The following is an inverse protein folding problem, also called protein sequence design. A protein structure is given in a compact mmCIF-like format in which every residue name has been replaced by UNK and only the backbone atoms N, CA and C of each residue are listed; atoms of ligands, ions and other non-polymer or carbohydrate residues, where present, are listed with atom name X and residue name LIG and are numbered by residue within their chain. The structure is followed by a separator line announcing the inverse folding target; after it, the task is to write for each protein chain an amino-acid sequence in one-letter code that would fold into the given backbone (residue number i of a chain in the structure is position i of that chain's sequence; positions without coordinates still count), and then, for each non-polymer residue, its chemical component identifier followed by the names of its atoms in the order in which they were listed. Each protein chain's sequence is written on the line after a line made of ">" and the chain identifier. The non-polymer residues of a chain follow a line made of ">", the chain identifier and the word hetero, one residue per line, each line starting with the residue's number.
data_IF_605644661683
#
_entry.id   IF_605644661683
#
_cell.length_a   1.000
_cell.length_b   1.000
_cell.length_c   1.000
_cell.angle_alpha   90.00
_cell.angle_beta   90.00
_cell.angle_gamma   90.00
#
_symmetry.space_group_name_H-M   'P 1'
#
loop_
_entity.id
_entity.type
_entity.pdbx_description
1 polymer ?
#
# COMPACT_ATOMS: atom_id res chain seq x y z
N UNK A 1 30.24 18.11 -46.24
CA UNK A 1 29.82 17.98 -44.58
C UNK A 1 30.21 16.71 -44.06
N UNK A 2 29.81 16.09 -44.03
CA UNK A 2 29.33 14.52 -43.34
C UNK A 2 30.36 13.59 -43.98
N UNK A 3 30.94 14.19 -45.27
CA UNK A 3 31.64 13.08 -46.20
C UNK A 3 33.61 13.50 -45.80
N UNK A 4 33.92 14.47 -45.86
CA UNK A 4 35.06 15.82 -45.13
C UNK A 4 35.19 15.37 -43.63
N UNK A 5 34.13 14.96 -42.68
CA UNK A 5 34.41 14.47 -41.28
C UNK A 5 34.51 13.26 -40.72
N UNK A 6 34.02 12.13 -41.71
CA UNK A 6 34.44 10.88 -41.95
C UNK A 6 35.92 10.57 -42.20
N UNK A 7 36.66 11.49 -42.92
CA UNK A 7 37.78 11.13 -43.91
C UNK A 7 38.58 11.36 -42.84
N UNK A 8 38.59 12.77 -41.46
CA UNK A 8 39.23 12.60 -40.52
C UNK A 8 39.16 11.79 -39.70
N UNK A 9 38.54 11.33 -38.85
CA UNK A 9 37.92 9.97 -38.15
C UNK A 9 37.07 9.19 -38.33
N UNK A 10 38.14 8.19 -39.01
CA UNK A 10 38.17 6.83 -39.12
C UNK A 10 37.49 5.98 -38.07
N UNK A 11 37.65 5.92 -36.93
CA UNK A 11 37.65 5.16 -35.80
C UNK A 11 36.24 5.89 -35.01
N UNK A 12 35.29 6.50 -35.71
CA UNK A 12 34.27 7.47 -35.02
C UNK A 12 32.84 6.91 -34.50
N UNK A 13 32.79 6.49 -33.61
CA UNK A 13 31.61 5.49 -32.87
C UNK A 13 30.74 6.27 -32.38
N UNK A 14 29.86 5.87 -32.85
CA UNK A 14 28.23 6.95 -32.77
C UNK A 14 27.72 6.64 -31.85
N UNK A 15 27.71 6.74 -30.33
CA UNK A 15 27.31 6.07 -29.08
C UNK A 15 25.36 7.04 -28.99
N UNK A 16 25.49 7.59 -29.74
CA UNK A 16 23.74 8.29 -29.99
C UNK A 16 23.40 8.90 -31.02
N UNK A 17 22.00 8.62 -31.41
CA UNK A 17 22.04 9.46 -32.23
C UNK A 17 20.36 9.79 -31.58
N UNK A 18 20.02 10.95 -31.65
CA UNK A 18 18.63 11.33 -31.13
C UNK A 18 17.64 11.76 -32.08
N UNK A 19 16.72 11.40 -32.65
CA UNK A 19 15.93 11.13 -33.75
C UNK A 19 14.38 11.99 -32.99
N UNK A 20 14.31 13.19 -33.36
CA UNK A 20 12.91 13.97 -32.54
C UNK A 20 11.65 13.50 -33.78
N UNK A 21 10.67 13.16 -33.52
CA UNK A 21 9.69 13.10 -34.32
C UNK A 21 8.60 14.34 -34.30
N UNK A 22 8.17 14.49 -35.07
CA UNK A 22 6.50 15.84 -34.92
C UNK A 22 5.81 14.57 -33.93
N UNK A 23 5.14 15.60 -33.39
CA UNK A 23 4.00 14.99 -32.22
C UNK A 23 2.74 14.44 -32.99
N UNK A 24 2.18 14.69 -34.16
CA UNK A 24 0.96 14.16 -34.47
C UNK A 24 1.65 12.48 -34.84
N UNK A 25 3.20 11.92 -34.57
CA UNK A 25 3.51 10.49 -35.46
C UNK A 25 3.39 9.83 -34.32
N UNK A 26 2.44 8.01 -34.60
CA UNK A 26 2.69 7.36 -34.03
C UNK A 26 3.66 7.11 -33.25
N UNK A 27 5.18 7.61 -32.59
CA UNK A 27 6.35 6.54 -32.59
C UNK A 27 6.78 5.09 -32.82
N UNK A 28 5.17 4.14 -32.22
CA UNK A 28 5.10 2.66 -32.39
C UNK A 28 5.39 2.57 -33.63
N UNK A 29 4.81 2.95 -34.41
CA UNK A 29 4.54 2.75 -36.49
C UNK A 29 6.49 3.07 -36.81
N UNK A 30 6.98 3.99 -36.60
CA UNK A 30 8.53 4.50 -36.88
C UNK A 30 9.48 3.60 -36.16
N UNK A 31 9.40 2.84 -34.78
CA UNK A 31 10.39 2.14 -34.52
C UNK A 31 10.67 1.47 -35.44
N UNK A 32 10.00 0.20 -36.19
CA UNK A 32 10.31 -0.75 -36.57
C UNK A 32 10.65 -0.68 -38.50
N UNK A 33 9.80 0.27 -38.67
CA UNK A 33 10.91 1.05 -40.19
C UNK A 33 12.39 1.41 -39.85
N UNK A 34 12.66 2.23 -38.99
CA UNK A 34 14.18 2.24 -39.02
C UNK A 34 14.59 1.69 -38.13
N UNK A 35 14.41 0.21 -37.69
CA UNK A 35 15.12 -1.34 -37.43
C UNK A 35 15.31 -1.91 -38.78
N UNK A 36 14.24 -1.32 -39.46
CA UNK A 36 14.02 -2.29 -40.86
C UNK A 36 15.53 -1.60 -41.24
N UNK A 37 15.22 -0.39 -41.66
CA UNK A 37 16.79 1.07 -42.80
C UNK A 37 17.64 0.59 -41.83
N UNK A 38 17.83 0.26 -40.77
CA UNK A 38 19.35 0.20 -39.62
C UNK A 38 19.91 -0.99 -39.96
N UNK A 39 18.88 -2.24 -40.29
CA UNK A 39 19.40 -3.82 -40.06
C UNK A 39 19.70 -3.92 -41.84
N UNK A 40 19.33 -2.98 -42.88
CA UNK A 40 20.23 -3.30 -44.45
C UNK A 40 21.45 -2.54 -44.09
N UNK A 41 22.12 -2.20 -43.19
CA UNK A 41 23.09 -1.58 -42.90
C UNK A 41 24.23 -1.79 -42.10
N UNK A 42 23.67 -2.12 -40.63
CA UNK A 42 24.23 -2.62 -39.95
C UNK A 42 24.07 -4.11 -38.79
N UNK A 43 24.26 -4.87 -38.40
CA UNK A 43 24.19 -6.02 -38.16
C UNK A 43 23.36 -5.83 -37.02
N UNK A 44 22.18 -6.88 -36.35
CA UNK A 44 21.58 -6.71 -35.19
C UNK A 44 22.12 -6.20 -33.97
N UNK A 45 23.10 -7.02 -33.74
CA UNK A 45 23.85 -6.43 -32.39
C UNK A 45 25.09 -5.07 -32.40
N UNK A 46 24.52 -4.28 -33.50
CA UNK A 46 25.47 -2.81 -33.56
C UNK A 46 24.62 -1.29 -33.11
N UNK A 47 22.99 -2.27 -33.37
CA UNK A 47 22.29 -0.83 -32.67
C UNK A 47 21.02 -1.33 -31.73
N UNK A 48 20.75 -0.46 -31.12
CA UNK A 48 19.35 -0.09 -30.25
C UNK A 48 18.77 1.07 -30.57
N UNK A 49 17.49 0.70 -30.88
CA UNK A 49 16.80 1.93 -30.64
C UNK A 49 15.23 2.07 -29.42
N UNK A 50 15.84 2.53 -29.21
CA UNK A 50 15.48 3.26 -27.27
C UNK A 50 14.05 4.32 -27.64
N UNK A 51 13.58 3.91 -27.31
CA UNK A 51 12.14 4.87 -27.22
C UNK A 51 12.13 6.06 -25.65
N UNK A 52 11.69 6.97 -26.05
CA UNK A 52 11.34 7.80 -24.74
C UNK A 52 10.45 7.09 -24.15
N UNK A 53 9.74 6.33 -24.66
CA UNK A 53 8.14 5.63 -24.14
C UNK A 53 8.70 4.29 -23.19
N UNK A 54 9.75 3.38 -23.73
CA UNK A 54 10.48 2.21 -23.61
C UNK A 54 11.02 2.59 -22.37
N UNK A 55 11.94 3.84 -21.63
CA UNK A 55 12.27 4.31 -20.54
C UNK A 55 11.30 4.55 -19.35
N UNK A 56 10.21 5.11 -20.03
CA UNK A 56 9.82 5.50 -19.36
C UNK A 56 8.46 4.19 -18.83
N UNK A 57 8.46 3.45 -19.76
CA UNK A 57 7.52 1.79 -19.68
C UNK A 57 8.36 1.03 -18.52
N UNK A 58 9.66 1.46 -18.49
CA UNK A 58 10.75 0.69 -17.28
C UNK A 58 10.70 1.15 -16.25
N UNK A 59 10.45 2.45 -15.95
CA UNK A 59 10.45 2.88 -14.98
C UNK A 59 9.36 2.73 -13.96
N UNK A 60 7.69 3.05 -14.80
CA UNK A 60 6.75 2.71 -14.55
C UNK A 60 6.73 1.11 -13.97
N UNK A 61 7.17 0.46 -15.01
CA UNK A 61 7.20 -1.18 -14.29
C UNK A 61 7.86 -1.09 -13.00
N UNK A 62 9.19 -0.54 -12.84
CA UNK A 62 10.06 -0.94 -11.45
C UNK A 62 9.23 -0.18 -10.60
N UNK A 63 8.65 1.14 -10.41
CA UNK A 63 7.40 1.23 -9.70
C UNK A 63 6.50 0.56 -9.43
N UNK A 64 5.75 -0.37 -10.59
CA UNK A 64 4.58 -0.73 -10.53
C UNK A 64 5.19 -2.15 -9.55
N UNK A 65 6.26 -2.62 -9.69
CA UNK A 65 6.75 -3.74 -8.82
C UNK A 65 7.11 -3.13 -7.02
N UNK A 66 7.58 -2.16 -6.69
CA UNK A 66 7.42 -1.53 -6.13
C UNK A 66 6.88 -1.16 -5.41
N UNK A 67 5.59 -1.07 -5.71
CA UNK A 67 4.18 -0.75 -5.14
C UNK A 67 3.41 -1.73 -5.13
N UNK A 68 3.88 -2.84 -5.35
CA UNK A 68 3.15 -4.00 -5.02
C UNK A 68 3.52 -4.88 -4.02
N UNK A 69 5.19 -4.80 -3.63
CA UNK A 69 6.06 -5.01 -2.88
C UNK A 69 5.47 -4.21 -1.55
N UNK A 70 5.06 -2.94 -1.12
CA UNK A 70 4.50 -2.07 -0.22
C UNK A 70 3.48 -2.46 0.60
N UNK A 71 2.58 -2.60 -0.87
CA UNK A 71 1.24 -3.36 -0.70
C UNK A 71 1.09 -4.67 0.02
N UNK A 72 2.23 -5.68 0.03
CA UNK A 72 2.59 -6.83 0.54
C UNK A 72 2.86 -6.65 2.31
N UNK A 73 3.84 -5.86 1.86
CA UNK A 73 4.34 -5.94 3.57
C UNK A 73 3.21 -4.89 4.06
N UNK A 74 2.66 -4.33 3.60
CA UNK A 74 1.48 -3.29 4.84
C UNK A 74 0.97 -4.33 4.71
N UNK A 75 0.17 -5.01 3.94
CA UNK A 75 -1.02 -6.14 4.18
C UNK A 75 -0.47 -6.79 5.08
N UNK A 76 0.81 -7.08 5.67
CA UNK A 76 1.35 -8.20 6.33
C UNK A 76 0.82 -7.43 8.04
N UNK A 77 1.91 -6.29 8.05
CA UNK A 77 1.59 -5.53 8.82
C UNK A 77 0.42 -5.11 9.47
N UNK A 78 -1.03 -5.12 8.63
CA UNK A 78 -1.44 -4.68 9.19
C UNK A 78 -2.80 -5.91 9.80
N UNK A 79 -2.50 -7.09 9.08
CA UNK A 79 -2.83 -8.05 9.67
C UNK A 79 -2.35 -8.66 11.33
N UNK A 80 -1.00 -8.42 11.62
CA UNK A 80 -0.15 -9.24 12.80
C UNK A 80 -0.64 -7.42 13.64
N UNK A 81 -1.19 -5.95 13.24
CA UNK A 81 -1.68 -5.36 14.06
C UNK A 81 -3.28 -5.36 14.41
N UNK A 82 -4.40 -6.31 13.87
CA UNK A 82 -5.39 -6.79 13.82
C UNK A 82 -5.40 -7.89 14.75
N UNK A 83 -4.51 -8.87 15.03
CA UNK A 83 -4.10 -9.93 15.48
C UNK A 83 -3.92 -9.51 17.43
N UNK A 84 -2.78 -7.94 16.88
CA UNK A 84 -2.85 -7.61 18.44
C UNK A 84 -4.31 -7.11 18.76
N UNK A 85 -5.12 -6.50 18.50
CA UNK A 85 -6.05 -5.65 18.77
C UNK A 85 -6.85 -7.30 19.49
N UNK A 86 -7.23 -8.07 18.62
CA UNK A 86 -7.57 -9.46 18.83
C UNK A 86 -7.25 -9.84 20.03
N UNK A 87 -5.79 -9.73 20.44
CA UNK A 87 -5.25 -10.14 21.64
C UNK A 87 -5.35 -9.63 23.01
N UNK A 88 -5.46 -8.14 22.96
CA UNK A 88 -5.79 -7.14 23.61
C UNK A 88 -7.48 -7.53 24.12
N UNK A 89 -8.01 -7.51 23.34
CA UNK A 89 -9.24 -7.94 23.81
C UNK A 89 -10.12 -8.68 24.33
N UNK A 90 -9.36 -9.62 23.89
CA UNK A 90 -9.62 -11.51 24.40
C UNK A 90 -8.82 -11.07 26.06
N UNK A 91 -7.84 -10.26 26.50
CA UNK A 91 -7.38 -10.89 27.92
C UNK A 91 -8.01 -10.01 28.52
N UNK A 92 -8.79 -8.33 27.58
CA UNK A 92 -9.82 -7.62 28.28
C UNK A 92 -11.11 -8.28 29.29
N UNK A 93 -11.43 -9.22 27.96
CA UNK A 93 -12.55 -10.21 28.04
C UNK A 93 -12.11 -11.01 29.49
N UNK A 94 -11.15 -11.36 29.29
CA UNK A 94 -10.75 -12.55 30.33
C UNK A 94 -10.60 -11.94 32.06
N UNK A 95 -10.14 -10.68 31.55
CA UNK A 95 -10.55 -9.72 33.14
C UNK A 95 -11.75 -9.75 33.57
N UNK A 96 -12.45 -9.07 32.77
CA UNK A 96 -13.90 -8.75 33.04
C UNK A 96 -14.79 -10.05 32.79
N UNK A 97 -14.84 -11.08 33.18
CA UNK A 97 -15.17 -12.18 33.04
C UNK A 97 -16.43 -12.23 34.12
N UNK A 98 -15.90 -12.20 35.16
CA UNK A 98 -16.80 -12.20 36.10
C UNK A 98 -17.80 -11.03 36.31
N UNK A 99 -17.61 -9.16 36.10
CA UNK A 99 -18.20 -8.70 35.84
C UNK A 99 -19.93 -8.89 34.31
N UNK A 100 -19.30 -9.52 33.51
CA UNK A 100 -20.20 -9.97 32.20
C UNK A 100 -20.74 -10.77 32.65
N UNK A 101 -20.61 -12.14 33.32
CA UNK A 101 -21.55 -12.75 33.84
C UNK A 101 -22.74 -12.21 34.96
N UNK A 102 -22.09 -11.44 36.10
CA UNK A 102 -23.01 -10.72 37.04
C UNK A 102 -24.18 -9.75 35.75
N UNK A 103 -23.64 -9.02 34.91
CA UNK A 103 -24.37 -8.36 34.14
C UNK A 103 -25.58 -9.25 33.19
N UNK A 104 -25.19 -10.20 32.41
CA UNK A 104 -26.29 -11.29 31.78
C UNK A 104 -27.38 -11.72 33.02
N UNK A 105 -26.47 -12.32 33.90
CA UNK A 105 -27.43 -12.63 35.54
C UNK A 105 -28.76 -11.24 35.69
N UNK A 106 -28.63 -10.59 35.83
CA UNK A 106 -28.96 -9.05 36.05
C UNK A 106 -30.02 -9.21 34.48
N UNK A 107 -29.73 -10.03 33.42
CA UNK A 107 -30.99 -9.69 32.39
C UNK A 107 -30.46 -9.05 31.14
N UNK A 108 -29.04 -8.66 31.48
CA UNK A 108 -28.48 -8.32 29.83
C UNK A 108 -28.36 -9.27 29.23
N UNK A 109 -28.67 -8.65 27.86
CA UNK A 109 -28.54 -9.65 26.46
C UNK A 109 -27.30 -10.10 25.79
N UNK A 110 -27.06 -10.97 25.09
CA UNK A 110 -25.54 -11.26 24.61
C UNK A 110 -25.65 -10.44 23.61
N UNK A 111 -26.65 -9.79 23.11
CA UNK A 111 -26.36 -8.85 22.04
C UNK A 111 -25.85 -7.30 22.58
N UNK A 112 -25.92 -7.02 23.70
CA UNK A 112 -26.07 -5.85 24.44
C UNK A 112 -24.28 -5.91 24.81
N UNK A 113 -24.09 -7.09 25.30
CA UNK A 113 -22.52 -7.10 25.80
C UNK A 113 -21.79 -7.29 24.55
N UNK A 114 -22.16 -7.95 23.10
CA UNK A 114 -21.73 -7.71 21.93
C UNK A 114 -21.26 -6.22 21.57
N UNK A 115 -22.34 -5.60 21.66
CA UNK A 115 -22.28 -4.33 21.33
C UNK A 115 -21.22 -3.42 22.28
N UNK A 116 -20.97 -3.62 23.22
CA UNK A 116 -20.69 -2.85 24.52
C UNK A 116 -18.89 -3.30 24.02
N UNK A 117 -18.58 -4.49 23.86
CA UNK A 117 -17.41 -4.88 23.03
C UNK A 117 -16.95 -4.33 21.59
N UNK A 118 -18.03 -4.70 21.14
CA UNK A 118 -17.35 -4.40 19.59
C UNK A 118 -17.19 -2.87 19.48
N UNK A 119 -17.70 -1.91 19.91
CA UNK A 119 -17.78 -0.56 20.03
C UNK A 119 -16.45 -0.01 20.95
N UNK A 120 -15.92 -0.63 22.15
CA UNK A 120 -14.83 -0.56 22.70
C UNK A 120 -13.74 -1.40 21.36
N UNK A 121 -14.06 -2.23 20.24
CA UNK A 121 -12.57 -2.24 19.78
C UNK A 121 -12.83 -1.37 18.70
N UNK A 122 -14.15 -1.07 18.20
CA UNK A 122 -14.22 0.15 17.36
C UNK A 122 -13.51 1.48 17.49
N UNK A 123 -13.82 1.89 18.80
CA UNK A 123 -12.94 2.47 19.20
C UNK A 123 -11.32 3.12 19.26
N UNK A 124 -10.97 1.68 19.88
CA UNK A 124 -9.15 1.43 19.66
C UNK A 124 -9.12 1.57 18.10
N UNK A 125 -9.75 1.14 16.94
CA UNK A 125 -8.99 1.33 16.01
C UNK A 125 -9.70 2.83 15.43
N UNK A 126 -10.72 3.40 15.94
CA UNK A 126 -10.64 4.73 15.63
C UNK A 126 -9.54 6.00 16.20
N UNK A 127 -9.29 5.32 17.34
CA UNK A 127 -7.92 5.75 17.90
C UNK A 127 -6.47 5.77 17.49
N UNK A 128 -6.63 4.17 16.88
CA UNK A 128 -5.06 3.53 16.20
C UNK A 128 -5.25 4.54 14.85
N UNK A 129 -6.22 5.05 14.20
CA UNK A 129 -6.59 5.04 12.61
C UNK A 129 -6.07 6.80 13.00
N UNK A 130 -6.66 7.11 13.76
CA UNK A 130 -6.49 8.71 14.34
C UNK A 130 -5.23 9.37 14.18
N UNK A 131 -4.54 8.40 15.45
CA UNK A 131 -2.72 8.49 15.31
C UNK A 131 -2.35 7.98 14.31
N UNK A 132 -2.39 7.27 13.66
CA UNK A 132 -1.88 7.12 12.68
C UNK A 132 -1.50 8.03 11.41
N UNK A 133 -2.94 8.82 11.11
CA UNK A 133 -3.11 9.96 10.50
C UNK A 133 -2.13 10.62 10.92
N UNK A 134 -1.82 10.89 12.43
CA UNK A 134 -1.38 12.32 12.61
C UNK A 134 0.16 12.08 12.33
N UNK A 135 0.46 10.58 12.70
CA UNK A 135 2.22 9.88 12.41
C UNK A 135 2.62 10.57 11.18
N UNK A 136 1.14 10.13 10.33
CA UNK A 136 1.74 10.47 8.45
C UNK A 136 1.69 11.70 8.38
N UNK A 137 1.30 12.12 8.68
CA UNK A 137 1.54 14.07 8.32
C UNK A 137 2.50 14.12 8.86
N UNK A 138 3.01 14.01 10.02
CA UNK A 138 4.62 14.39 10.68
C UNK A 138 5.43 13.42 9.69
N UNK A 139 5.64 12.79 9.60
CA UNK A 139 6.52 11.98 8.26
C UNK A 139 6.52 12.84 7.46
N UNK A 140 5.18 13.34 6.51
CA UNK A 140 5.05 13.68 5.06
C UNK A 140 5.90 15.31 5.62
N UNK A 141 6.14 15.69 6.40
CA UNK A 141 6.47 16.95 6.68
C UNK A 141 7.92 17.11 6.45
N UNK A 142 8.28 16.06 7.36
CA UNK A 142 9.82 15.58 7.16
C UNK A 142 10.48 15.46 6.25
N UNK A 143 9.62 14.31 5.36
CA UNK A 143 10.06 13.48 3.59
C UNK A 143 9.87 14.89 3.37
N UNK A 144 9.31 15.78 2.74
CA UNK A 144 9.33 17.12 1.98
C UNK A 144 10.24 17.91 2.64
N UNK A 145 10.64 18.33 3.46
CA UNK A 145 12.22 19.15 3.78
C UNK A 145 13.46 18.35 3.52
N UNK A 146 13.39 17.18 3.96
CA UNK A 146 15.04 16.59 3.46
C UNK A 146 14.50 15.93 2.33
N UNK A 147 13.76 15.99 1.46
CA UNK A 147 14.25 15.30 0.15
C UNK A 147 13.23 15.78 -1.24
N UNK A 148 13.79 15.24 -2.30
CA UNK A 148 12.77 15.80 -3.65
C UNK A 148 11.78 15.17 -4.00
N UNK A 149 10.99 14.50 -3.16
CA UNK A 149 10.09 13.75 -3.18
C UNK A 149 9.03 14.00 -2.44
N UNK A 150 8.06 14.81 -3.18
CA UNK A 150 6.91 15.15 -2.32
C UNK A 150 5.50 14.51 -2.16
N UNK A 151 5.54 13.89 -1.63
CA UNK A 151 4.32 12.56 -1.33
C UNK A 151 2.71 13.41 -1.58
N UNK A 152 2.09 12.97 -2.51
CA UNK A 152 0.76 13.60 -2.63
C UNK A 152 -0.03 12.91 -1.92
N UNK A 153 -0.56 13.79 -0.70
CA UNK A 153 -1.75 13.35 0.41
C UNK A 153 -3.31 13.69 -0.41
N UNK A 154 -4.20 12.88 -0.97
CA UNK A 154 -5.46 13.05 -1.08
C UNK A 154 -6.51 12.69 -0.15
N UNK A 155 -7.13 13.86 0.20
CA UNK A 155 -8.71 13.10 0.92
C UNK A 155 -9.20 12.04 0.56
N UNK A 156 -9.12 11.45 -0.52
CA UNK A 156 -9.61 10.18 -1.10
C UNK A 156 -8.55 8.99 -0.49
N UNK A 157 -7.20 9.82 -0.21
CA UNK A 157 -6.49 8.33 0.30
C UNK A 157 -6.15 8.26 1.50
N UNK A 158 -6.81 9.60 2.36
CA UNK A 158 -7.04 9.62 3.89
C UNK A 158 -7.83 8.72 4.26
N UNK A 159 -9.04 9.11 3.63
CA UNK A 159 -10.39 8.42 3.86
C UNK A 159 -10.22 6.74 3.57
N UNK A 160 -9.61 6.35 3.11
CA UNK A 160 -9.44 4.93 2.54
C UNK A 160 -8.69 4.55 3.81
N UNK A 161 -7.16 5.08 4.04
CA UNK A 161 -6.33 4.63 4.75
C UNK A 161 -7.37 4.32 6.49
N UNK A 162 -8.35 5.67 6.82
CA UNK A 162 -8.53 5.91 8.16
C UNK A 162 -9.58 4.98 8.17
N UNK A 163 -10.66 4.48 7.21
CA UNK A 163 -11.83 3.28 6.94
C UNK A 163 -11.04 2.31 7.20
N UNK A 164 -10.11 1.74 6.59
CA UNK A 164 -9.16 0.31 6.57
C UNK A 164 -8.79 0.32 8.32
N UNK A 165 -7.96 1.22 8.71
CA UNK A 165 -7.74 1.00 9.91
C UNK A 165 -9.11 1.10 11.04
N UNK A 166 -9.89 1.47 10.78
CA UNK A 166 -11.36 1.31 11.73
C UNK A 166 -12.17 0.36 11.31
N UNK A 167 -12.10 -0.67 10.03
CA UNK A 167 -12.57 -2.03 9.42
C UNK A 167 -11.90 -2.79 10.13
N UNK A 168 -10.73 -2.71 10.12
CA UNK A 168 -9.49 -3.41 10.67
C UNK A 168 -9.89 -3.55 12.45
N UNK A 169 -9.92 -3.20 12.78
CA UNK A 169 -10.34 -2.99 14.44
C UNK A 169 -11.76 -3.58 14.70
N UNK A 170 -12.65 -3.63 13.70
CA UNK A 170 -14.56 -3.64 14.01
C UNK A 170 -13.74 -5.80 13.38
N UNK A 171 -12.80 -5.86 12.42
CA UNK A 171 -13.22 -7.34 12.14
C UNK A 171 -12.17 -7.90 13.12
N UNK A 172 -11.40 -7.51 13.57
CA UNK A 172 -10.74 -8.76 14.17
C UNK A 172 -11.35 -8.62 15.93
N UNK A 173 -12.08 -7.04 16.48
CA UNK A 173 -12.85 -7.30 17.66
C UNK A 173 -14.31 -7.90 17.38
N UNK A 174 -14.45 -7.89 16.77
CA UNK A 174 -16.21 -8.79 16.32
C UNK A 174 -16.07 -10.28 17.00
N UNK A 175 -14.93 -11.18 16.79
CA UNK A 175 -14.81 -12.40 17.54
C UNK A 175 -14.64 -12.40 18.53
N UNK A 176 -13.44 -11.44 19.57
CA UNK A 176 -13.62 -12.11 21.21
C UNK A 176 -14.87 -10.94 21.18
N UNK A 177 -15.61 -10.31 21.17
CA UNK A 177 -16.78 -10.07 21.19
C UNK A 177 -17.90 -10.68 21.41
N UNK A 178 -17.74 -11.81 20.23
CA UNK A 178 -18.67 -12.85 20.33
C UNK A 178 -18.45 -13.99 21.03
N UNK A 179 -17.07 -14.05 21.66
CA UNK A 179 -16.72 -15.03 22.67
C UNK A 179 -17.07 -14.35 24.06
N UNK A 180 -16.98 -13.47 24.51
CA UNK A 180 -17.04 -12.28 25.77
C UNK A 180 -19.55 -12.40 26.01
N UNK A 181 -19.98 -12.57 24.48
CA UNK A 181 -21.36 -12.45 24.67
C UNK A 181 -22.14 -13.55 24.91
N UNK A 182 -21.19 -14.60 24.86
CA UNK A 182 -21.39 -16.79 24.65
C UNK A 182 -20.50 -16.87 26.34
N UNK A 183 -20.13 -16.00 26.74
CA UNK A 183 -19.76 -16.43 28.04
C UNK A 183 -20.81 -17.49 29.18
N UNK A 184 -21.02 -18.11 29.67
CA UNK A 184 -22.04 -18.71 30.47
C UNK A 184 -21.64 -18.29 31.93
N UNK A 185 -22.87 -17.55 32.70
CA UNK A 185 -22.96 -16.94 33.81
C UNK A 185 -22.95 -17.93 35.30
N UNK A 186 -23.14 -19.02 34.99
CA UNK A 186 -23.07 -19.85 36.07
C UNK A 186 -21.96 -20.21 35.99
N UNK A 187 -20.99 -20.44 35.37
CA UNK A 187 -19.28 -21.10 35.27
C UNK A 187 -18.84 -19.93 35.59
N UNK A 188 -19.09 -18.44 35.34
CA UNK A 188 -18.25 -17.25 35.65
C UNK A 188 -18.38 -17.09 36.96
N UNK A 189 -19.63 -17.37 37.60
CA UNK A 189 -19.72 -17.26 39.12
C UNK A 189 -19.42 -17.88 39.70
N UNK A 190 -19.39 -19.67 39.46
CA UNK A 190 -18.70 -20.82 40.36
C UNK A 190 -17.20 -20.37 40.79
N UNK A 191 -16.67 -20.11 39.97
CA UNK A 191 -14.99 -19.60 40.09
C UNK A 191 -14.60 -18.24 40.91
N UNK A 192 -15.76 -17.83 41.70
CA UNK A 192 -15.90 -16.79 42.54
C UNK A 192 -14.29 -16.83 43.96
#
# INVERSE_FOLDING_TARGET
>A
PYQDWKAKHPDAQIDRIMVQFDPATDPKVLVPALEKKLGERLDYQQYSVLTQEDLLGLIFKVMGVLGTLVVGLTSIALFVGGVGIMTVMLMSVNERRVEIGIRQACGATRRDIFRQFLIEAVLIGLAGSFAGLVVSALVNTVLASTTSIKPLMTWGTVALAFGVGVGVGAIFGAWPARRAANQDPVVSLRNL
#
